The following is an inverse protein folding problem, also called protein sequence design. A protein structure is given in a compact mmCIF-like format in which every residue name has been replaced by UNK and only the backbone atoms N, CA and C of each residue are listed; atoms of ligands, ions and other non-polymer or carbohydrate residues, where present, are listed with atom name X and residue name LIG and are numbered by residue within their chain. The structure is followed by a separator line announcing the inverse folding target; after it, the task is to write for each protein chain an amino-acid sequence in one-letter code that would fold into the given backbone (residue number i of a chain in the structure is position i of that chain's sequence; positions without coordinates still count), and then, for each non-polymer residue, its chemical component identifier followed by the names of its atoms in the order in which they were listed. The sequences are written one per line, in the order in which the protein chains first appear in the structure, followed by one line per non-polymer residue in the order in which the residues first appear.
data_IF_911016262327
#
_entry.id   IF_911016262327
#
_cell.length_a   1.000
_cell.length_b   1.000
_cell.length_c   1.000
_cell.angle_alpha   90.00
_cell.angle_beta   90.00
_cell.angle_gamma   90.00
#
_symmetry.space_group_name_H-M   'P 1'
#
loop_
_entity.id
_entity.type
_entity.pdbx_description
1 polymer ?
#
# COMPACT_ATOMS: atom_id res chain seq x y z
N UNK A 1 19.67 -8.70 -1.44
CA UNK A 1 19.40 -8.99 0.21
C UNK A 1 20.55 -7.57 0.73
N UNK A 2 21.71 -7.74 0.93
CA UNK A 2 22.53 -7.04 1.85
C UNK A 2 22.33 -5.49 1.92
N UNK A 3 22.13 -4.81 0.78
CA UNK A 3 21.89 -3.44 0.50
C UNK A 3 20.77 -3.12 1.71
N UNK A 4 19.76 -4.02 1.00
CA UNK A 4 18.25 -3.55 2.29
C UNK A 4 18.81 -3.25 3.95
N UNK A 5 19.61 -4.67 4.41
CA UNK A 5 19.90 -4.23 5.54
C UNK A 5 20.77 -3.24 5.80
N UNK A 6 22.11 -3.25 4.88
CA UNK A 6 22.96 -2.09 5.10
C UNK A 6 22.26 -0.67 5.51
N UNK A 7 21.06 -0.56 4.45
CA UNK A 7 20.59 0.84 4.55
C UNK A 7 19.46 0.65 5.92
N UNK A 8 19.09 -0.40 6.25
CA UNK A 8 18.03 -1.04 7.51
C UNK A 8 19.06 -0.70 9.01
N UNK A 9 20.31 -0.92 9.05
CA UNK A 9 21.25 -0.29 9.83
C UNK A 9 22.01 1.21 9.51
N UNK A 10 21.74 1.52 8.28
CA UNK A 10 22.29 3.23 8.84
C UNK A 10 21.18 4.03 8.88
N UNK A 11 19.90 3.50 8.66
CA UNK A 11 19.03 4.32 9.52
C UNK A 11 18.60 3.87 10.99
N UNK A 12 18.97 3.05 11.69
CA UNK A 12 19.11 2.54 12.95
C UNK A 12 20.38 3.71 13.47
N UNK A 13 21.33 3.35 12.87
CA UNK A 13 22.93 4.41 13.81
C UNK A 13 22.30 5.88 13.13
N UNK A 14 21.66 6.14 12.19
CA UNK A 14 22.17 7.51 12.33
C UNK A 14 20.75 8.40 12.27
N UNK A 15 19.45 7.63 11.99
CA UNK A 15 17.96 8.09 12.46
C UNK A 15 17.59 7.80 13.81
N UNK A 16 17.49 6.63 14.20
CA UNK A 16 17.20 6.02 15.44
C UNK A 16 18.02 6.39 16.64
N UNK A 17 19.49 6.48 16.23
CA UNK A 17 20.23 6.40 17.35
C UNK A 17 20.73 8.14 17.71
N UNK A 18 20.14 9.26 16.79
CA UNK A 18 19.73 10.29 17.07
C UNK A 18 18.78 11.11 17.93
N UNK A 19 19.10 11.40 19.05
CA UNK A 19 17.91 11.60 19.99
C UNK A 19 16.98 13.10 19.23
N UNK A 20 17.41 13.89 18.24
CA UNK A 20 16.93 14.77 18.13
C UNK A 20 15.28 14.09 16.89
N UNK A 21 16.10 13.12 16.05
CA UNK A 21 15.27 13.06 14.97
C UNK A 21 14.46 11.79 15.36
N UNK A 22 14.77 10.79 16.78
CA UNK A 22 13.57 9.85 16.85
C UNK A 22 12.86 10.88 17.65
N UNK A 23 12.91 12.11 18.43
CA UNK A 23 11.93 12.73 19.14
C UNK A 23 11.04 13.48 18.15
N UNK A 24 11.92 13.85 17.10
CA UNK A 24 10.63 14.21 15.90
C UNK A 24 9.71 12.72 15.13
N UNK A 25 10.30 12.09 14.65
CA UNK A 25 9.50 10.98 14.42
C UNK A 25 8.55 10.47 15.86
N UNK A 26 8.63 10.31 16.99
CA UNK A 26 7.57 10.24 17.54
C UNK A 26 6.48 11.53 18.17
N UNK A 27 7.05 12.43 18.12
CA UNK A 27 6.23 13.42 18.17
C UNK A 27 5.61 13.71 17.15
N UNK A 28 4.14 14.39 17.57
CA UNK A 28 2.82 14.80 17.08
C UNK A 28 2.75 15.33 16.03
N UNK A 29 3.82 15.95 15.53
CA UNK A 29 3.72 17.31 14.62
C UNK A 29 3.31 17.16 13.46
N UNK A 30 3.68 15.70 12.90
CA UNK A 30 3.29 14.91 11.62
C UNK A 30 2.49 13.53 11.94
N UNK A 31 1.66 13.73 13.14
CA UNK A 31 0.63 13.14 12.76
C UNK A 31 -0.62 12.93 12.37
N UNK A 32 -0.84 11.98 11.86
CA UNK A 32 -2.12 11.97 11.04
C UNK A 32 -2.93 11.11 11.23
N UNK A 33 -4.18 10.82 11.49
CA UNK A 33 -4.85 9.34 12.06
C UNK A 33 -5.68 9.11 10.52
N UNK A 34 -5.28 8.85 9.76
CA UNK A 34 -6.52 8.31 8.70
C UNK A 34 -6.35 7.23 8.30
N UNK A 35 -7.51 6.46 7.69
CA UNK A 35 -7.51 5.12 7.16
C UNK A 35 -6.36 4.94 6.50
N UNK A 36 -6.09 3.15 6.41
CA UNK A 36 -4.96 2.88 5.79
C UNK A 36 -5.28 1.92 5.04
N UNK A 37 -5.07 1.12 3.71
CA UNK A 37 -4.93 0.42 2.50
C UNK A 37 -3.83 0.14 1.69
N UNK A 38 -3.93 -1.49 1.85
CA UNK A 38 -2.67 -1.94 1.47
C UNK A 38 -3.18 -3.45 0.68
N UNK A 39 -2.34 -3.74 -0.43
CA UNK A 39 -2.94 -5.32 -0.69
C UNK A 39 -2.43 -6.38 0.17
N UNK A 40 -3.23 -7.19 0.68
CA UNK A 40 -2.30 -8.54 1.33
C UNK A 40 -2.67 -9.42 0.87
N UNK A 41 -1.57 -10.94 0.85
CA UNK A 41 -1.51 -12.34 0.48
C UNK A 41 -2.91 -12.86 1.26
N UNK A 42 -3.12 -14.26 0.95
CA UNK A 42 -4.43 -15.08 1.88
C UNK A 42 -3.89 -15.07 3.17
N UNK A 43 -3.04 -14.93 3.90
CA UNK A 43 -2.66 -14.95 5.26
C UNK A 43 -2.22 -13.61 5.80
N UNK A 44 -3.52 -12.39 5.04
CA UNK A 44 -2.99 -11.07 5.40
C UNK A 44 -1.72 -10.87 5.24
N UNK A 45 -0.62 -10.66 5.09
CA UNK A 45 0.96 -10.43 4.95
C UNK A 45 1.19 -9.63 3.68
N UNK A 46 1.87 -8.50 3.79
CA UNK A 46 2.19 -7.56 2.67
C UNK A 46 2.52 -8.24 1.61
N UNK A 47 1.56 -7.97 0.56
CA UNK A 47 2.08 -8.03 -1.05
C UNK A 47 2.02 -7.29 -2.06
N UNK A 48 3.07 -6.96 -3.12
CA UNK A 48 3.02 -6.13 -3.79
C UNK A 48 1.80 -6.42 -5.36
N UNK A 49 1.77 -8.15 -5.32
CA UNK A 49 1.33 -8.23 -6.99
C UNK A 49 0.14 -8.52 -7.24
N UNK A 50 -0.42 -9.73 -6.11
CA UNK A 50 -1.51 -10.17 -6.24
C UNK A 50 -1.99 -10.52 -4.61
N UNK A 51 -3.39 -10.76 -4.99
CA UNK A 51 -4.52 -10.72 -3.20
C UNK A 51 -5.51 -9.42 -3.29
N UNK A 52 -5.95 -9.23 -2.14
CA UNK A 52 -7.24 -8.24 -2.07
C UNK A 52 -6.78 -7.40 -1.03
N UNK A 53 -7.27 -5.63 -1.45
CA UNK A 53 -6.19 -5.08 -0.93
C UNK A 53 -7.32 -4.63 0.75
N UNK A 54 -6.68 -4.83 1.58
CA UNK A 54 -7.17 -4.68 2.81
C UNK A 54 -7.29 -3.25 3.28
N UNK A 55 -8.57 -2.85 4.26
CA UNK A 55 -9.07 -1.54 4.66
C UNK A 55 -8.46 -1.78 5.92
N UNK A 56 -8.30 -0.74 6.99
CA UNK A 56 -8.42 -0.37 8.20
C UNK A 56 -8.53 1.01 8.55
N UNK A 57 -9.35 0.89 9.89
CA UNK A 57 -9.59 2.27 10.28
C UNK A 57 -8.31 2.91 10.94
N UNK A 58 -8.33 4.18 11.62
CA UNK A 58 -7.34 4.91 12.36
C UNK A 58 -7.05 4.02 13.87
N UNK A 59 -8.01 3.37 14.04
CA UNK A 59 -7.57 2.01 15.71
C UNK A 59 -6.98 0.82 14.84
N UNK A 60 -6.49 1.06 13.68
CA UNK A 60 -6.54 -0.46 13.29
C UNK A 60 -7.21 -1.68 13.08
N UNK A 61 -8.75 -1.46 13.57
CA UNK A 61 -9.48 -2.00 13.02
C UNK A 61 -9.92 -2.56 11.24
N UNK A 62 -9.76 -3.70 11.03
CA UNK A 62 -9.95 -4.08 9.55
C UNK A 62 -11.51 -3.80 9.28
N UNK A 63 -11.65 -2.78 8.62
CA UNK A 63 -13.27 -2.42 7.95
C UNK A 63 -13.73 -3.67 6.67
N UNK A 64 -12.90 -3.92 6.42
CA UNK A 64 -12.79 -5.17 5.16
C UNK A 64 -11.97 -5.50 4.06
N UNK A 65 -11.89 -6.32 3.25
CA UNK A 65 -11.15 -6.51 2.28
C UNK A 65 -11.76 -6.45 0.90
N UNK A 66 -11.36 -6.27 -0.56
CA UNK A 66 -11.90 -6.14 -1.90
C UNK A 66 -10.90 -6.30 -2.82
N UNK A 67 -11.77 -7.12 -3.36
CA UNK A 67 -10.77 -7.75 -5.02
C UNK A 67 -10.94 -6.51 -5.79
N UNK A 68 -10.47 -6.35 -6.83
CA UNK A 68 -10.02 -5.29 -7.84
C UNK A 68 -11.16 -4.70 -8.34
N UNK A 69 -12.28 -5.85 -8.86
CA UNK A 69 -13.53 -5.34 -9.80
C UNK A 69 -14.42 -4.84 -8.84
N UNK A 70 -14.06 -4.92 -7.07
CA UNK A 70 -14.71 -4.31 -6.48
C UNK A 70 -14.52 -2.75 -6.07
N UNK A 71 -13.76 -1.92 -6.65
CA UNK A 71 -13.01 -1.20 -6.10
C UNK A 71 -14.15 -0.02 -5.81
N UNK A 72 -14.86 -0.33 -7.07
CA UNK A 72 -15.74 0.87 -6.84
C UNK A 72 -16.88 0.96 -5.70
N UNK A 73 -17.02 0.29 -5.44
CA UNK A 73 -17.67 0.40 -4.00
C UNK A 73 -16.75 0.52 -3.14
N UNK A 74 -16.02 0.78 -2.75
CA UNK A 74 -14.75 0.94 -1.70
C UNK A 74 -14.06 2.57 -1.80
N UNK A 75 -13.56 2.92 -2.98
CA UNK A 75 -12.95 4.15 -3.51
C UNK A 75 -14.05 5.22 -4.33
N UNK A 76 -14.31 6.55 -3.88
CA UNK A 76 -14.62 7.50 -4.35
C UNK A 76 -13.64 8.73 -4.51
N UNK A 77 -13.65 9.36 -6.10
CA UNK A 77 -12.59 10.78 -6.12
C UNK A 77 -13.25 11.76 -6.01
N UNK A 78 -12.76 12.97 -4.88
CA UNK A 78 -13.66 14.09 -4.88
C UNK A 78 -12.39 15.11 -6.41
N UNK A 79 -13.46 15.80 -6.45
CA UNK A 79 -12.33 17.10 -7.08
C UNK A 79 -12.63 18.57 -6.62
N UNK A 80 -11.42 19.42 -6.65
CA UNK A 80 -11.76 20.97 -5.89
C UNK A 80 -11.31 21.54 -7.30
N UNK A 81 -11.85 22.59 -7.05
CA UNK A 81 -11.59 23.72 -8.17
C UNK A 81 -10.22 24.41 -8.69
N UNK A 82 -9.03 24.26 -7.28
CA UNK A 82 -7.62 24.48 -7.22
C UNK A 82 -6.84 23.82 -7.89
N UNK A 83 -6.99 22.20 -8.42
CA UNK A 83 -6.23 21.41 -8.38
C UNK A 83 -6.22 20.41 -9.16
N UNK A 84 -5.69 19.79 -10.09
CA UNK A 84 -5.75 18.95 -11.15
C UNK A 84 -6.35 17.55 -10.77
N UNK A 85 -5.28 17.19 -9.64
CA UNK A 85 -5.27 16.00 -8.86
C UNK A 85 -6.77 15.98 -8.22
N UNK A 86 -6.94 14.80 -8.09
CA UNK A 86 -8.30 14.42 -7.52
C UNK A 86 -7.92 13.56 -5.68
N UNK A 87 -8.94 13.63 -5.14
CA UNK A 87 -8.78 13.49 -3.82
C UNK A 87 -9.55 11.82 -3.35
N UNK A 88 -8.77 10.60 -3.59
CA UNK A 88 -9.68 9.87 -3.33
C UNK A 88 -10.08 9.50 -1.80
N UNK A 89 -10.88 9.11 -1.67
CA UNK A 89 -11.48 8.67 0.00
C UNK A 89 -12.20 7.47 -0.07
N UNK A 90 -12.52 6.58 1.39
CA UNK A 90 -13.17 5.69 1.19
C UNK A 90 -14.63 5.82 0.80
N UNK A 91 -15.61 5.43 0.01
CA UNK A 91 -16.85 5.63 -0.08
C UNK A 91 -17.96 5.34 0.84
N UNK A 92 -17.35 4.29 1.51
CA UNK A 92 -18.79 3.90 2.92
C UNK A 92 -18.73 4.68 4.00
N UNK A 93 -17.21 5.33 4.43
CA UNK A 93 -17.32 6.22 5.54
C UNK A 93 -17.78 7.90 4.81
N UNK A 94 -17.49 8.32 3.73
CA UNK A 94 -17.52 9.55 3.07
C UNK A 94 -16.40 10.82 3.05
N UNK A 95 -16.68 11.66 2.20
CA UNK A 95 -16.29 12.59 2.22
C UNK A 95 -16.29 13.50 3.49
N UNK A 96 -15.28 13.98 4.41
CA UNK A 96 -15.36 14.88 5.67
C UNK A 96 -14.57 16.55 4.97
N UNK A 97 -13.95 16.46 3.95
CA UNK A 97 -13.27 17.59 3.58
C UNK A 97 -11.21 16.83 4.39
N UNK A 98 -10.56 17.74 3.97
CA UNK A 98 -9.18 17.85 4.73
C UNK A 98 -9.26 17.44 6.12
N UNK A 99 -10.26 16.44 6.45
CA UNK A 99 -9.83 15.84 8.17
C UNK A 99 -9.55 14.83 8.07
N UNK A 100 -8.79 14.51 9.60
CA UNK A 100 -8.51 12.71 9.49
C UNK A 100 -9.75 12.38 10.84
N UNK A 101 -9.36 11.29 10.95
CA UNK A 101 -9.98 10.68 12.06
C UNK A 101 -10.92 9.54 11.47
N UNK A 102 -11.56 8.86 12.25
CA UNK A 102 -12.74 7.48 12.51
C UNK A 102 -13.62 7.68 11.10
N UNK A 103 -14.41 9.12 11.43
CA UNK A 103 -15.26 9.67 10.78
C UNK A 103 -15.30 10.26 8.95
N UNK A 104 -13.62 10.17 9.04
CA UNK A 104 -13.55 11.13 7.68
C UNK A 104 -13.25 9.84 7.09
N UNK A 105 -13.41 9.72 5.65
CA UNK A 105 -13.30 8.80 4.69
C UNK A 105 -11.40 8.85 3.75
N UNK A 106 -11.19 10.04 4.87
CA UNK A 106 -9.31 9.95 4.02
C UNK A 106 -8.61 8.97 4.77
N UNK A 107 -7.96 8.73 3.47
CA UNK A 107 -7.24 7.03 3.41
C UNK A 107 -5.56 7.71 3.08
N UNK A 108 -4.77 6.45 3.37
CA UNK A 108 -3.37 6.85 2.55
C UNK A 108 -3.17 4.87 2.34
N UNK A 109 -2.06 5.05 1.18
CA UNK A 109 -1.89 3.79 0.61
C UNK A 109 -0.11 4.06 0.59
N UNK A 110 0.61 4.40 1.26
CA UNK A 110 2.00 4.98 2.04
C UNK A 110 2.23 3.68 1.66
N UNK A 111 3.98 3.29 1.77
CA UNK A 111 4.73 2.17 2.77
C UNK A 111 4.00 2.00 4.24
N UNK A 112 4.45 3.05 4.84
CA UNK A 112 3.68 2.64 6.05
C UNK A 112 1.97 2.15 5.90
N UNK A 113 1.11 2.53 5.22
CA UNK A 113 -0.23 2.42 4.53
C UNK A 113 -0.64 0.96 5.22
N UNK A 114 0.63 0.23 3.82
CA UNK A 114 0.21 -1.46 3.90
C UNK A 114 1.18 -2.15 5.17
N UNK A 115 1.98 -2.10 5.15
CA UNK A 115 2.27 -2.44 7.14
C UNK A 115 0.87 -2.28 8.16
N UNK A 116 0.50 -1.13 7.88
CA UNK A 116 -0.92 -1.28 8.89
C UNK A 116 -2.16 -1.71 8.67
N UNK A 117 -2.40 -1.98 7.31
CA UNK A 117 -3.18 -3.13 6.83
C UNK A 117 -3.23 -4.40 6.77
N UNK A 118 -1.55 -4.47 6.96
CA UNK A 118 -0.97 -6.25 6.86
C UNK A 118 -1.12 -6.66 8.34
N UNK A 119 -0.92 -8.26 7.89
CA UNK A 119 -0.43 -8.70 9.70
C UNK A 119 1.21 -9.14 10.00
N UNK A 120 1.27 -8.55 8.83
CA UNK A 120 3.44 -8.90 8.76
C UNK A 120 3.65 -8.83 7.54
N UNK A 121 4.83 -8.96 7.18
CA UNK A 121 5.83 -9.27 5.93
C UNK A 121 5.50 -10.85 5.65
N UNK A 122 5.95 -11.48 4.64
CA UNK A 122 5.73 -12.60 4.05
C UNK A 122 7.06 -13.81 4.37
N UNK A 123 8.05 -12.82 4.14
CA UNK A 123 9.71 -12.52 4.12
C UNK A 123 10.43 -13.04 5.62
N UNK A 124 10.96 -13.81 6.41
CA UNK A 124 11.51 -13.70 7.49
C UNK A 124 12.51 -12.51 7.82
N UNK A 125 13.19 -11.83 7.33
CA UNK A 125 13.90 -10.84 7.90
C UNK A 125 13.03 -9.46 7.70
N UNK A 126 12.30 -9.23 6.47
CA UNK A 126 11.65 -8.60 6.06
C UNK A 126 10.91 -8.33 8.23
N UNK A 127 10.24 -9.64 8.52
CA UNK A 127 8.92 -9.85 9.43
C UNK A 127 9.80 -9.40 10.60
N UNK A 128 10.89 -9.72 11.44
CA UNK A 128 12.04 -9.59 12.36
C UNK A 128 11.73 -7.80 11.99
N UNK A 129 12.14 -7.22 10.55
CA UNK A 129 12.52 -5.93 11.00
C UNK A 129 10.95 -4.72 10.94
N UNK A 130 10.03 -5.47 10.50
CA UNK A 130 8.31 -5.49 10.89
C UNK A 130 7.77 -5.37 12.44
N UNK A 131 8.11 -6.36 12.82
CA UNK A 131 8.35 -6.55 14.43
C UNK A 131 8.93 -5.43 15.22
N UNK A 132 9.87 -5.08 15.10
CA UNK A 132 11.06 -3.98 15.36
C UNK A 132 10.46 -2.72 15.20
N UNK A 133 9.85 -2.48 14.13
CA UNK A 133 9.26 -1.59 13.72
C UNK A 133 7.96 -1.00 14.66
N UNK A 134 7.38 -2.03 15.41
CA UNK A 134 5.97 -1.76 15.63
C UNK A 134 6.57 -1.49 17.22
N UNK A 135 7.77 -2.69 18.19
CA UNK A 135 8.04 -2.32 18.94
C UNK A 135 8.55 -1.03 19.27
N UNK A 136 9.29 -0.48 18.83
CA UNK A 136 10.11 1.12 18.69
C UNK A 136 9.00 2.37 18.74
N UNK A 137 7.84 1.84 18.00
CA UNK A 137 7.07 3.23 17.82
C UNK A 137 5.21 2.89 18.65
N UNK A 138 5.35 2.10 19.47
CA UNK A 138 4.71 2.15 20.62
C UNK A 138 3.20 1.31 20.17
N UNK A 139 3.94 0.77 19.27
CA UNK A 139 2.56 -0.49 18.19
C UNK A 139 1.74 -0.16 17.57
N UNK A 140 0.90 -0.32 16.87
CA UNK A 140 -0.25 -0.83 15.49
C UNK A 140 -1.65 -0.16 15.53
N UNK A 141 -2.05 0.85 15.26
CA UNK A 141 -1.12 1.50 13.50
C UNK A 141 -0.15 2.42 14.39
N UNK A 142 0.62 2.76 13.49
CA UNK A 142 1.44 4.08 13.48
C UNK A 142 1.12 4.88 12.94
N UNK A 143 0.65 6.16 13.21
CA UNK A 143 0.16 7.64 12.32
C UNK A 143 1.29 8.73 12.46
N UNK A 144 2.62 8.41 12.16
CA UNK A 144 3.93 9.32 12.66
C UNK A 144 4.27 9.44 11.01
N UNK A 145 4.00 10.24 9.85
CA UNK A 145 4.32 10.67 8.50
C UNK A 145 5.43 10.42 8.57
N UNK A 146 6.63 9.98 9.53
CA UNK A 146 7.81 10.38 9.10
C UNK A 146 8.45 9.01 8.86
N UNK A 147 7.84 8.15 9.66
CA UNK A 147 7.86 6.40 9.88
C UNK A 147 7.82 5.61 8.70
N UNK A 148 6.98 6.77 7.58
CA UNK A 148 7.15 5.69 6.62
C UNK A 148 8.71 5.80 5.42
N UNK A 149 9.51 6.74 6.10
CA UNK A 149 10.69 6.56 5.46
C UNK A 149 11.62 4.92 6.18
N UNK A 150 11.05 4.64 7.33
CA UNK A 150 11.09 3.41 7.49
C UNK A 150 10.49 2.32 6.80
N UNK A 151 9.29 2.51 7.19
CA UNK A 151 8.38 1.92 6.93
C UNK A 151 8.95 1.26 5.23
N UNK A 152 9.61 1.91 4.09
CA UNK A 152 9.83 1.31 3.03
C UNK A 152 11.02 1.03 2.80
N UNK A 153 12.13 1.33 3.81
CA UNK A 153 12.87 0.05 3.95
C UNK A 153 12.95 -0.93 4.01
N UNK A 154 11.88 -1.46 4.99
CA UNK A 154 11.35 -3.01 5.12
C UNK A 154 10.91 -3.53 4.59
N UNK A 155 10.44 -2.70 3.26
CA UNK A 155 9.91 -2.85 2.13
C UNK A 155 10.80 -3.22 1.05
N UNK A 156 11.86 -2.61 1.19
CA UNK A 156 13.01 -3.02 0.11
C UNK A 156 13.78 -4.19 0.47
N UNK A 157 14.04 -4.50 1.79
CA UNK A 157 14.19 -5.68 3.10
C UNK A 157 13.41 -6.71 2.14
N UNK A 158 12.15 -7.15 1.95
CA UNK A 158 11.45 -7.42 1.81
C UNK A 158 11.54 -7.90 0.16
N UNK A 159 10.95 -6.92 -0.87
CA UNK A 159 10.71 -6.93 -2.25
C UNK A 159 13.01 -7.48 -2.31
N UNK A 160 13.78 -7.32 -1.93
CA UNK A 160 14.98 -8.29 -2.05
C UNK A 160 15.00 -9.78 -1.42
N UNK A 161 14.36 -10.33 -0.58
CA UNK A 161 13.68 -11.33 -0.51
C UNK A 161 12.68 -11.78 -1.36
N UNK A 162 12.05 -11.53 -1.39
CA UNK A 162 11.33 -12.30 -2.83
C UNK A 162 11.84 -12.08 -3.77
N UNK A 163 12.85 -11.26 -4.30
CA UNK A 163 13.21 -11.08 -5.59
C UNK A 163 14.29 -12.62 -5.46
N UNK A 164 15.27 -13.09 -4.68
CA UNK A 164 15.35 -14.18 -4.66
C UNK A 164 14.57 -15.35 -4.12
N UNK A 165 13.59 -15.45 -3.77
CA UNK A 165 12.86 -16.51 -3.99
C UNK A 165 12.19 -16.88 -5.35
N UNK A 166 11.76 -16.07 -6.29
CA UNK A 166 11.30 -15.88 -7.17
C UNK A 166 12.46 -15.93 -8.21
N UNK A 167 13.53 -15.79 -8.11
CA UNK A 167 14.50 -15.43 -9.00
C UNK A 167 15.22 -17.23 -9.01
N UNK A 168 14.95 -18.11 -7.83
CA UNK A 168 15.62 -19.48 -7.78
C UNK A 168 14.18 -19.97 -7.84
N UNK A 169 12.95 -19.68 -8.02
CA UNK A 169 11.83 -20.56 -8.59
C UNK A 169 12.41 -21.49 -9.93
N UNK A 170 12.04 -22.71 -9.50
CA UNK A 170 12.22 -23.72 -11.00
C UNK A 170 11.32 -23.47 -12.28
N UNK A 171 10.10 -22.79 -12.01
CA UNK A 171 9.43 -22.30 -13.16
C UNK A 171 9.58 -21.27 -13.54
N UNK A 172 10.63 -19.84 -13.28
CA UNK A 172 10.85 -18.82 -13.90
C UNK A 172 11.83 -19.07 -14.75
N UNK A 173 12.07 -20.26 -15.31
CA UNK A 173 12.72 -20.38 -16.69
C UNK A 173 11.85 -21.15 -17.04
N UNK A 174 10.74 -21.94 -17.04
CA UNK A 174 9.52 -22.56 -17.85
C UNK A 174 9.34 -22.33 -18.71
N UNK A 175 8.93 -22.94 -19.93
CA UNK A 175 8.84 -22.92 -21.23
C UNK A 175 7.24 -21.82 -21.15
N UNK A 176 6.23 -22.76 -20.59
CA UNK A 176 4.75 -22.11 -20.42
C UNK A 176 4.51 -20.76 -19.88
N UNK A 177 4.74 -19.89 -20.56
CA UNK A 177 4.99 -18.84 -20.14
C UNK A 177 3.24 -17.81 -20.82
N UNK A 178 2.52 -18.25 -21.50
CA UNK A 178 1.73 -17.43 -22.14
C UNK A 178 0.26 -18.53 -22.33
N UNK A 179 -0.45 -17.92 -21.79
CA UNK A 179 -2.28 -18.63 -22.01
C UNK A 179 -2.91 -17.61 -23.06
N UNK A 180 -2.97 -18.57 -24.54
CA UNK A 180 -3.84 -17.04 -25.25
C UNK A 180 -4.91 -17.23 -24.70
N UNK A 181 -6.14 -15.99 -24.93
CA UNK A 181 -7.10 -15.46 -24.54
C UNK A 181 -8.03 -16.28 -25.13
N UNK A 182 -9.27 -17.00 -25.15
CA UNK A 182 -10.48 -17.46 -25.61
C UNK A 182 -11.50 -16.69 -25.77
N UNK A 183 -11.67 -15.91 -24.75
CA UNK A 183 -12.97 -15.44 -24.83
C UNK A 183 -12.90 -13.40 -24.96
N UNK A 184 -14.19 -13.48 -25.73
CA UNK A 184 -14.43 -11.99 -26.10
C UNK A 184 -13.80 -11.09 -24.97
N UNK A 185 -13.20 -10.07 -25.16
CA UNK A 185 -12.97 -9.24 -24.21
C UNK A 185 -14.41 -8.07 -23.98
N UNK A 186 -14.14 -7.53 -22.75
CA UNK A 186 -15.17 -7.00 -21.92
C UNK A 186 -14.77 -5.77 -21.29
N UNK A 187 -14.68 -6.39 -20.11
CA UNK A 187 -14.33 -5.50 -18.93
C UNK A 187 -13.08 -6.18 -18.17
N UNK A 188 -12.02 -5.20 -17.73
CA UNK A 188 -10.95 -6.18 -16.34
C UNK A 188 -10.31 -4.76 -15.48
N UNK A 189 -10.50 -5.26 -14.33
CA UNK A 189 -9.57 -4.65 -13.15
C UNK A 189 -8.26 -5.64 -13.12
N UNK A 190 -7.15 -4.27 -12.97
CA UNK A 190 -6.12 -4.85 -12.30
C UNK A 190 -5.44 -3.74 -11.23
N UNK A 191 -5.64 -4.44 -10.09
CA UNK A 191 -4.65 -3.91 -8.93
C UNK A 191 -3.41 -4.17 -8.45
N UNK A 192 -2.29 -3.62 -8.27
CA UNK A 192 -1.26 -4.02 -7.52
C UNK A 192 -0.42 -2.87 -6.75
N UNK A 193 0.63 -3.05 -5.69
CA UNK A 193 0.64 -2.11 -5.26
C UNK A 193 2.13 -1.62 -6.08
N UNK A 194 1.99 -0.43 -6.64
CA UNK A 194 3.14 0.64 -7.07
C UNK A 194 3.90 1.32 -5.71
N UNK A 195 5.26 1.11 -6.19
CA UNK A 195 6.04 1.25 -4.24
C UNK A 195 5.62 2.55 -3.79
N UNK A 196 4.61 3.66 -4.72
CA UNK A 196 3.90 4.83 -3.67
C UNK A 196 2.71 5.00 -3.79
N UNK A 197 2.25 3.50 -3.68
CA UNK A 197 1.00 2.79 -3.07
C UNK A 197 -0.48 2.54 -4.62
N UNK A 198 -1.31 1.68 -3.54
CA UNK A 198 -1.96 1.18 -4.51
C UNK A 198 -2.53 1.77 -5.94
N UNK A 199 -2.26 0.77 -7.24
CA UNK A 199 -2.63 1.08 -8.39
C UNK A 199 -3.40 0.17 -9.24
N UNK A 200 -4.38 1.14 -9.37
CA UNK A 200 -5.68 0.50 -10.33
C UNK A 200 -5.93 1.23 -11.47
N UNK A 201 -6.07 -0.15 -12.28
CA UNK A 201 -6.35 0.24 -14.00
C UNK A 201 -7.37 -0.62 -14.01
N UNK A 202 -8.58 0.46 -14.98
CA UNK A 202 -9.78 -0.36 -15.33
C UNK A 202 -10.07 0.50 -16.71
N UNK A 203 -10.63 -0.82 -17.19
CA UNK A 203 -10.39 -0.86 -19.02
C UNK A 203 -12.28 -1.77 -19.46
N UNK A 204 -12.24 -0.86 -20.28
CA UNK A 204 -13.56 -1.05 -20.88
C UNK A 204 -13.42 -1.83 -21.99
N UNK A 205 -13.58 -2.32 -22.79
CA UNK A 205 -13.73 -2.47 -24.50
C UNK A 205 -14.88 -3.15 -25.43
N UNK A 206 -14.68 -3.03 -26.89
CA UNK A 206 -15.98 -3.51 -27.62
C UNK A 206 -15.82 -5.04 -27.64
N UNK A 207 -16.43 -5.66 -28.59
CA UNK A 207 -16.21 -7.42 -28.43
C UNK A 207 -14.74 -7.41 -29.93
N UNK A 208 -14.20 -5.81 -30.32
CA UNK A 208 -13.01 -6.47 -30.97
C UNK A 208 -11.48 -6.07 -29.91
N UNK A 209 -11.95 -5.63 -28.92
CA UNK A 209 -10.62 -5.40 -28.10
C UNK A 209 -10.38 -3.89 -27.70
N UNK A 210 -11.24 -3.16 -28.61
CA UNK A 210 -10.98 -1.75 -28.69
C UNK A 210 -11.16 -1.11 -27.80
N UNK A 211 -10.60 -0.26 -26.61
CA UNK A 211 -11.02 0.32 -25.46
C UNK A 211 -11.71 1.69 -25.68
N UNK A 212 -12.83 1.45 -25.14
CA UNK A 212 -14.22 2.27 -25.34
C UNK A 212 -14.43 3.29 -23.59
N UNK A 213 -13.77 2.66 -22.99
CA UNK A 213 -13.64 3.84 -21.01
C UNK A 213 -12.28 3.29 -20.52
N UNK A 214 -11.68 3.94 -20.27
CA UNK A 214 -10.56 4.11 -18.96
C UNK A 214 -11.32 4.72 -17.83
N UNK A 215 -10.16 3.88 -16.79
CA UNK A 215 -10.21 4.57 -15.25
C UNK A 215 -9.05 4.31 -14.41
N UNK A 216 -7.99 5.03 -14.27
CA UNK A 216 -7.01 5.39 -13.53
C UNK A 216 -7.05 5.81 -11.86
N UNK A 217 -6.61 5.18 -10.68
CA UNK A 217 -6.28 5.30 -9.62
C UNK A 217 -4.93 5.14 -9.15
N UNK A 218 -3.92 6.23 -9.66
CA UNK A 218 -2.48 6.26 -9.61
C UNK A 218 -2.01 6.44 -8.10
N UNK A 219 -1.72 4.94 -7.69
CA UNK A 219 -0.51 5.23 -6.64
C UNK A 219 -0.56 6.35 -5.56
N UNK A 220 0.35 7.58 -6.03
CA UNK A 220 0.34 8.76 -5.13
C UNK A 220 -1.02 9.67 -5.25
N UNK A 221 -2.03 9.37 -5.93
CA UNK A 221 -3.21 9.79 -5.87
C UNK A 221 -4.01 9.46 -4.92
N UNK A 222 -4.10 8.37 -4.29
CA UNK A 222 -4.53 7.91 -2.84
C UNK A 222 -3.77 8.69 -1.87
N UNK A 223 -2.92 9.44 -1.55
CA UNK A 223 -2.19 10.20 -0.83
C UNK A 223 -2.45 11.67 -0.64
N UNK A 224 -3.10 12.16 -1.67
CA UNK A 224 -3.26 13.60 -1.89
C UNK A 224 -4.04 14.04 -0.54
N UNK A 225 -5.25 13.65 -0.44
CA UNK A 225 -6.00 14.46 0.90
C UNK A 225 -5.02 13.95 2.24
N UNK A 226 -4.99 12.88 2.69
CA UNK A 226 -4.06 13.51 4.17
C UNK A 226 -2.58 13.99 4.24
#
# INVERSE_FOLDING_TARGET
IGFAQFSLQLFQDMVLGNPFYLDLILGDTYTHRTHYIGLVDDNNKVNFYHGRVSVVDPDGKRLGKYAPAEYTDWIAERVEPWTYLKFPYLKKVGWKGFVDGKDSGVYAATPLSRLNAADGMATPLAQEAHEQFYETLGGKPVHQRLATHWARLIELLYAAERLVELATDEEITSPHIHTVPTKTPTEGVGIVEAPRGTLTHHYWTDERGILTKVNLVVGTTNNYAP
#
